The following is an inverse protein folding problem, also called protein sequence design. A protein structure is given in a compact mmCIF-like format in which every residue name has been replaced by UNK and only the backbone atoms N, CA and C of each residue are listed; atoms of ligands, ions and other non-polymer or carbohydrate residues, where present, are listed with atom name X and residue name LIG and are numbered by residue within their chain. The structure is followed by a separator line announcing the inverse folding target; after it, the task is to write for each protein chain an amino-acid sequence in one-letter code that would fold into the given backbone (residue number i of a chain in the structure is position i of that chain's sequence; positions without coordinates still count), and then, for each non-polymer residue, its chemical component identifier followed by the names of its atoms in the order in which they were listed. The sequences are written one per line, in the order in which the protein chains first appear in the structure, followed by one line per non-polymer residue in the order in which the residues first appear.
data_IF_008906745741
#
_entry.id   IF_008906745741
#
_cell.length_a   1.000
_cell.length_b   1.000
_cell.length_c   1.000
_cell.angle_alpha   90.00
_cell.angle_beta   90.00
_cell.angle_gamma   90.00
#
_symmetry.space_group_name_H-M   'P 1'
#
loop_
_entity.id
_entity.type
_entity.pdbx_description
1 polymer ?
#
# COMPACT_ATOMS: atom_id res chain seq x y z
N UNK A 1 -9.87 -3.16 6.89
CA UNK A 1 -9.51 -3.32 5.45
C UNK A 1 -7.81 -2.64 4.85
N UNK A 2 -7.27 -1.95 5.51
CA UNK A 2 -6.21 -1.11 5.43
C UNK A 2 -5.00 -1.63 6.49
N UNK A 3 -5.40 -2.77 7.36
CA UNK A 3 -4.14 -2.68 8.36
C UNK A 3 -3.32 -3.79 7.79
N UNK A 4 -3.30 -4.76 6.92
CA UNK A 4 -2.44 -5.69 6.26
C UNK A 4 -1.27 -4.77 5.52
N UNK A 5 -1.92 -3.82 4.90
CA UNK A 5 -0.83 -3.24 4.21
C UNK A 5 0.04 -2.33 5.31
N UNK A 6 -0.28 -1.47 6.14
CA UNK A 6 0.39 -1.06 7.03
C UNK A 6 1.34 -1.69 8.12
N UNK A 7 1.01 -3.30 8.00
CA UNK A 7 1.53 -3.86 8.53
C UNK A 7 2.51 -4.59 8.13
N UNK A 8 2.49 -4.61 6.61
CA UNK A 8 3.33 -5.86 5.95
C UNK A 8 2.90 -7.08 5.68
N UNK A 9 1.89 -7.19 6.19
CA UNK A 9 1.28 -8.90 6.65
C UNK A 9 0.32 -9.40 5.23
N UNK A 10 0.12 -8.68 3.97
CA UNK A 10 -0.36 -8.82 3.10
C UNK A 10 -0.59 -7.51 1.66
N UNK A 11 -0.87 -7.71 0.94
CA UNK A 11 -1.78 -7.26 -0.42
C UNK A 11 -3.00 -7.03 0.32
N UNK A 12 -3.64 -6.08 -0.33
CA UNK A 12 -4.94 -5.80 -0.24
C UNK A 12 -5.62 -5.55 -1.47
N UNK A 13 -6.32 -6.37 -1.74
CA UNK A 13 -7.25 -6.28 -3.25
C UNK A 13 -8.84 -6.50 -3.03
N UNK A 14 -9.80 -5.55 -3.70
CA UNK A 14 -10.84 -5.50 -3.56
C UNK A 14 -12.02 -4.83 -4.41
N UNK A 15 -12.23 -5.58 -4.91
CA UNK A 15 -13.36 -5.66 -6.60
C UNK A 15 -14.00 -4.32 -6.40
N UNK A 16 -14.94 -4.48 -4.91
CA UNK A 16 -16.07 -3.12 -4.26
C UNK A 16 -15.23 -2.87 -2.77
N UNK A 17 -15.15 -1.94 -2.79
CA UNK A 17 -14.28 -1.63 -1.31
C UNK A 17 -15.65 -1.25 -0.44
N UNK A 18 -17.13 -0.96 -0.84
CA UNK A 18 -18.37 -0.93 -0.59
C UNK A 18 -19.27 -2.54 -0.19
N UNK A 19 -18.02 -2.94 -0.80
CA UNK A 19 -19.08 -4.76 -0.31
C UNK A 19 -18.36 -5.84 0.42
N UNK A 20 -17.02 -4.84 0.34
CA UNK A 20 -15.99 -5.24 1.11
C UNK A 20 -16.20 -5.44 2.78
N UNK A 21 -16.28 -6.65 3.37
CA UNK A 21 -16.64 -7.13 4.58
C UNK A 21 -15.60 -6.85 5.59
N UNK A 22 -14.32 -6.14 5.06
CA UNK A 22 -13.21 -5.79 5.96
C UNK A 22 -13.51 -3.99 6.31
N UNK A 23 -14.30 -3.37 5.25
CA UNK A 23 -13.92 -1.94 5.33
C UNK A 23 -15.12 -1.35 6.01
N UNK A 24 -14.67 -0.09 6.57
CA UNK A 24 -15.49 0.58 7.30
C UNK A 24 -15.66 -0.02 8.92
N UNK A 25 -14.79 -0.92 9.46
CA UNK A 25 -14.34 -1.18 10.91
C UNK A 25 -13.65 -0.45 11.66
N UNK A 26 -13.14 0.80 11.04
CA UNK A 26 -12.30 1.66 11.64
C UNK A 26 -12.63 3.21 12.22
N UNK A 27 -12.51 3.01 13.62
CA UNK A 27 -12.49 4.03 14.38
C UNK A 27 -11.33 4.93 14.03
N UNK A 28 -11.65 6.78 14.13
CA UNK A 28 -12.84 7.20 13.73
C UNK A 28 -13.66 7.20 12.89
N UNK A 29 -13.16 6.33 11.56
CA UNK A 29 -14.07 6.98 10.21
C UNK A 29 -14.15 5.30 9.68
N UNK A 30 -15.65 5.25 9.55
CA UNK A 30 -16.40 4.40 9.17
C UNK A 30 -16.44 4.31 7.59
N UNK A 31 -15.81 4.38 6.81
CA UNK A 31 -15.61 4.44 5.20
C UNK A 31 -15.01 5.70 4.72
N UNK A 32 -15.15 5.88 3.30
CA UNK A 32 -14.55 7.43 3.37
C UNK A 32 -15.03 8.20 4.14
N UNK A 33 -14.13 9.28 4.11
CA UNK A 33 -14.74 10.57 4.89
C UNK A 33 -15.50 11.53 3.99
N UNK A 34 -16.07 12.44 4.77
CA UNK A 34 -16.77 13.78 3.31
C UNK A 34 -15.66 14.12 2.43
N UNK A 35 -15.74 14.56 1.31
CA UNK A 35 -15.21 15.22 0.11
C UNK A 35 -14.51 14.12 -0.64
N UNK A 36 -14.07 12.89 -0.01
CA UNK A 36 -13.12 11.89 -0.45
C UNK A 36 -13.42 11.68 -1.94
N UNK A 37 -12.83 11.71 -3.06
CA UNK A 37 -13.38 10.63 -4.37
C UNK A 37 -14.17 9.36 -4.27
N UNK A 38 -15.06 9.18 -5.26
CA UNK A 38 -15.81 7.93 -4.84
C UNK A 38 -14.79 6.79 -5.00
N UNK A 39 -14.60 5.86 -4.47
CA UNK A 39 -13.97 4.64 -4.79
C UNK A 39 -14.37 3.31 -4.73
N UNK A 40 -14.60 2.48 -5.66
CA UNK A 40 -15.09 1.47 -5.79
C UNK A 40 -14.22 -0.17 -5.36
N UNK A 41 -13.09 0.18 -6.75
CA UNK A 41 -11.83 -1.17 -6.82
C UNK A 41 -10.95 -0.23 -5.85
N UNK A 42 -10.02 -1.54 -5.25
CA UNK A 42 -9.15 -1.04 -4.69
C UNK A 42 -7.91 -2.04 -4.21
N UNK A 43 -6.87 -1.32 -4.49
CA UNK A 43 -5.48 -2.52 -4.31
C UNK A 43 -4.44 -1.10 -3.86
N UNK A 44 -3.72 -2.22 -2.66
CA UNK A 44 -3.02 -1.86 -1.78
C UNK A 44 -1.96 -2.94 -1.47
N UNK A 45 -0.51 -2.27 -1.66
CA UNK A 45 0.45 -2.95 -1.69
C UNK A 45 1.74 -2.21 -0.45
N UNK A 46 2.08 -3.29 0.43
CA UNK A 46 2.83 -2.95 1.04
C UNK A 46 4.61 -2.44 0.51
N UNK A 47 5.29 -1.40 1.12
CA UNK A 47 6.61 -1.34 0.35
C UNK A 47 7.69 -2.05 1.78
N UNK A 48 7.74 -3.15 1.63
CA UNK A 48 8.73 -3.79 2.91
C UNK A 48 10.47 -3.75 2.62
N UNK A 49 11.32 -3.27 3.24
CA UNK A 49 12.26 -3.76 3.49
C UNK A 49 12.75 -5.06 3.29
N UNK A 50 13.97 -5.00 3.15
CA UNK A 50 14.54 -6.73 3.34
C UNK A 50 15.00 -7.00 4.77
N UNK A 51 14.66 -6.11 5.27
CA UNK A 51 15.04 -6.40 6.75
C UNK A 51 13.68 -6.73 7.43
N UNK A 52 12.53 -6.89 6.83
CA UNK A 52 10.95 -6.69 7.29
C UNK A 52 10.68 -5.47 8.07
N UNK A 53 11.56 -4.54 7.86
CA UNK A 53 10.47 -2.91 8.32
C UNK A 53 9.53 -2.32 6.97
N UNK A 54 8.33 -1.77 7.48
CA UNK A 54 7.28 -1.85 6.35
C UNK A 54 7.74 0.02 6.16
N UNK A 55 8.49 0.02 5.10
CA UNK A 55 8.42 1.13 4.71
C UNK A 55 7.22 2.51 4.52
N UNK A 56 6.55 1.97 3.86
CA UNK A 56 4.97 2.58 3.73
C UNK A 56 4.09 1.75 2.71
N UNK A 57 3.55 1.98 2.20
CA UNK A 57 2.15 1.49 0.78
C UNK A 57 2.23 2.36 0.09
N UNK A 58 1.78 1.11 -1.24
CA UNK A 58 1.28 2.01 -2.33
C UNK A 58 -0.32 1.67 -2.52
N UNK A 59 -1.07 2.49 -3.00
CA UNK A 59 -2.30 2.69 -2.35
C UNK A 59 -3.14 3.52 -4.16
N UNK A 60 -4.45 2.55 -4.87
CA UNK A 60 -5.20 2.76 -6.05
C UNK A 60 -6.18 2.65 -5.53
N UNK A 61 -6.96 3.72 -5.90
CA UNK A 61 -8.38 3.18 -5.70
C UNK A 61 -9.10 4.08 -7.41
N UNK A 62 -10.36 3.49 -8.06
CA UNK A 62 -10.84 3.41 -8.71
C UNK A 62 -12.23 4.03 -8.45
N UNK A 63 -12.62 4.61 -9.30
CA UNK A 63 -14.52 5.03 -9.04
C UNK A 63 -15.37 3.81 -9.70
N UNK A 64 -15.25 2.91 -11.03
CA UNK A 64 -15.20 1.62 -11.06
C UNK A 64 -15.23 0.33 -10.20
N UNK A 65 -15.66 -0.55 -10.46
CA UNK A 65 -15.47 -1.82 -9.38
C UNK A 65 -14.77 -3.10 -10.41
N UNK A 66 -13.87 -3.86 -9.85
CA UNK A 66 -13.42 -5.11 -10.65
C UNK A 66 -11.67 -4.46 -11.21
N UNK A 67 -11.69 -3.17 -11.26
CA UNK A 67 -10.90 -2.60 -12.22
C UNK A 67 -9.22 -3.29 -11.99
N UNK A 68 -8.81 -3.69 -10.49
CA UNK A 68 -7.80 -4.26 -10.42
C UNK A 68 -7.46 -5.68 -10.07
N UNK A 69 -7.38 -6.45 -11.09
CA UNK A 69 -7.24 -8.19 -11.19
C UNK A 69 -5.67 -8.43 -10.71
N UNK A 70 -5.19 -9.30 -11.04
CA UNK A 70 -4.28 -9.96 -10.44
C UNK A 70 -2.92 -9.61 -10.89
N UNK A 71 -3.15 -9.28 -12.44
CA UNK A 71 -1.83 -8.90 -12.97
C UNK A 71 -1.69 -7.60 -12.67
N UNK A 72 -2.70 -6.72 -12.29
CA UNK A 72 -2.12 -5.60 -11.85
C UNK A 72 -0.99 -5.70 -9.95
N UNK A 73 -1.82 -6.09 -9.31
CA UNK A 73 -1.34 -7.00 -8.09
C UNK A 73 0.05 -7.38 -7.99
N UNK A 74 0.01 -8.31 -9.42
CA UNK A 74 1.68 -8.57 -9.46
C UNK A 74 2.75 -7.46 -10.17
N UNK A 75 2.23 -6.43 -10.94
CA UNK A 75 2.95 -5.38 -11.19
C UNK A 75 3.49 -4.21 -9.88
N UNK A 76 2.47 -4.49 -9.28
CA UNK A 76 2.29 -3.36 -7.72
C UNK A 76 3.27 -3.94 -6.95
N UNK A 77 3.43 -5.28 -6.45
CA UNK A 77 4.32 -6.19 -5.82
C UNK A 77 5.98 -5.77 -6.77
N UNK A 78 5.89 -6.33 -7.99
CA UNK A 78 6.89 -5.88 -8.46
C UNK A 78 7.81 -4.09 -8.13
N UNK A 79 7.01 -3.30 -8.43
CA UNK A 79 6.73 -1.38 -8.02
C UNK A 79 7.61 -1.46 -6.73
N UNK A 80 6.60 -1.89 -6.02
CA UNK A 80 6.95 -2.37 -4.37
C UNK A 80 8.37 -2.32 -3.77
N UNK A 81 8.85 -3.58 -4.32
CA UNK A 81 10.32 -4.19 -4.53
C UNK A 81 11.41 -3.47 -4.60
N UNK A 82 11.26 -2.66 -6.15
CA UNK A 82 11.76 -1.64 -6.60
C UNK A 82 12.02 -0.32 -5.85
N UNK A 83 10.32 -0.03 -4.90
CA UNK A 83 10.47 1.19 -4.13
C UNK A 83 11.19 1.25 -3.17
N UNK A 84 11.74 -0.78 -2.37
CA UNK A 84 11.86 -0.83 -1.26
C UNK A 84 13.08 -0.98 -1.05
N UNK A 85 13.92 -1.06 -2.13
CA UNK A 85 15.20 -1.40 -2.78
C UNK A 85 16.11 0.37 -2.99
N UNK A 86 15.45 0.90 -3.33
CA UNK A 86 16.05 2.45 -3.68
C UNK A 86 15.66 3.35 -2.65
N UNK A 87 14.40 3.15 -1.45
CA UNK A 87 14.47 3.63 -0.10
C UNK A 87 15.91 3.06 0.46
N UNK A 88 16.04 1.39 1.17
CA UNK A 88 17.14 0.87 1.26
C UNK A 88 18.37 1.34 0.94
N UNK A 89 18.72 1.44 -0.12
CA UNK A 89 19.86 2.16 -0.82
C UNK A 89 19.93 3.23 -0.39
N UNK A 90 19.33 4.55 -0.43
CA UNK A 90 19.22 5.58 -0.19
C UNK A 90 19.82 5.63 1.14
N UNK A 91 18.97 5.07 2.55
CA UNK A 91 19.69 5.43 3.53
C UNK A 91 20.95 4.68 3.86
N UNK A 92 21.46 3.73 3.11
CA UNK A 92 22.51 3.37 3.25
C UNK A 92 23.80 4.52 3.27
N UNK A 93 23.70 5.12 1.56
CA UNK A 93 24.78 5.82 1.03
C UNK A 93 24.15 6.98 2.21
N UNK A 94 23.07 7.71 2.60
CA UNK A 94 22.97 8.75 4.01
C UNK A 94 24.14 8.20 5.36
N UNK A 95 24.13 7.28 5.13
CA UNK A 95 24.40 6.55 6.50
C UNK A 95 26.10 6.83 6.51
N UNK A 96 26.87 6.09 5.34
CA UNK A 96 27.53 6.63 4.60
C UNK A 96 28.48 7.96 4.63
N UNK A 97 27.29 8.84 4.40
CA UNK A 97 28.09 10.26 4.54
C UNK A 97 28.03 10.80 5.50
N UNK A 98 27.07 10.68 6.64
CA UNK A 98 27.31 10.83 8.05
C UNK A 98 28.84 10.38 8.53
N UNK A 99 28.71 9.19 8.29
CA UNK A 99 29.87 8.07 9.14
C UNK A 99 31.47 9.22 8.61
N UNK A 100 31.55 9.50 7.50
CA UNK A 100 32.84 10.27 7.20
C UNK A 100 32.76 11.51 6.98
N UNK A 101 32.07 12.36 7.52
CA UNK A 101 31.50 13.62 7.81
C UNK A 101 32.66 14.15 9.30
#
# INVERSE_FOLDING_TARGET
VFEPTFRGTGVVRSDDILQDPRYGRNSPRKGMPEGHLPVRSYLAVPVTSRSGEVLGGLFFGHSDVGVFGAEHEAAMLGLAGHAASAIDNSRLFKALQTLNS
#
